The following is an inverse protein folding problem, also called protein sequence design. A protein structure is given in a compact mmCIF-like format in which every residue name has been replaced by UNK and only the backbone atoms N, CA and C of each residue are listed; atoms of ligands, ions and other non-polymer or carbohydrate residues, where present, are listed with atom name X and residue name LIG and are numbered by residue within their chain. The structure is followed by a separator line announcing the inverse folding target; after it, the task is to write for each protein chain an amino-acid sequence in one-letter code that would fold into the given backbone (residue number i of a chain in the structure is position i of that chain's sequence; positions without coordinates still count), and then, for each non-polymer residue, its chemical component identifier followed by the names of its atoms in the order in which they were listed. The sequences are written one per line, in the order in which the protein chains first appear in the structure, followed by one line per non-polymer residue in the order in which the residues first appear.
data_IF_179940292985
#
_entry.id   IF_179940292985
#
_cell.length_a   1.000
_cell.length_b   1.000
_cell.length_c   1.000
_cell.angle_alpha   90.00
_cell.angle_beta   90.00
_cell.angle_gamma   90.00
#
_symmetry.space_group_name_H-M   'P 1'
#
loop_
_entity.id
_entity.type
_entity.pdbx_description
1 polymer ?
#
# COMPACT_ATOMS: atom_id res chain seq x y z
N UNK A 1 -26.34 -9.11 4.62
CA UNK A 1 -24.76 -9.89 4.74
C UNK A 1 -24.05 -9.22 2.96
N UNK A 2 -24.95 -9.35 1.69
CA UNK A 2 -24.30 -8.41 0.78
C UNK A 2 -24.52 -7.03 0.68
N UNK A 3 -24.96 -5.83 1.68
CA UNK A 3 -25.55 -4.57 1.84
C UNK A 3 -24.45 -5.01 2.98
N UNK A 4 -23.73 -5.36 3.74
CA UNK A 4 -22.76 -5.16 4.19
C UNK A 4 -21.46 -5.38 3.90
N UNK A 5 -21.32 -6.22 2.99
CA UNK A 5 -20.00 -6.19 2.22
C UNK A 5 -19.90 -5.11 1.41
N UNK A 6 -20.99 -4.70 0.59
CA UNK A 6 -21.01 -3.73 -0.62
C UNK A 6 -20.21 -2.17 0.47
N UNK A 7 -21.42 -1.84 1.73
CA UNK A 7 -21.15 -0.78 2.70
C UNK A 7 -19.38 -0.79 3.25
N UNK A 8 -18.99 -2.05 3.72
CA UNK A 8 -17.10 -2.25 4.00
C UNK A 8 -16.90 -1.82 2.94
N UNK A 9 -17.14 -2.60 1.69
CA UNK A 9 -16.04 -1.95 0.32
C UNK A 9 -15.82 -0.80 -0.12
N UNK A 10 -17.81 0.14 0.17
CA UNK A 10 -18.03 1.52 -0.33
C UNK A 10 -16.83 2.15 0.80
N UNK A 11 -16.98 2.11 2.34
CA UNK A 11 -15.71 2.74 3.25
C UNK A 11 -14.24 2.69 2.64
N UNK A 12 -14.31 1.08 2.26
CA UNK A 12 -12.81 1.25 1.26
C UNK A 12 -12.39 2.31 0.60
N UNK A 13 -13.36 2.47 -0.72
CA UNK A 13 -13.36 3.29 -1.66
C UNK A 13 -13.43 4.56 -1.21
N UNK A 14 -14.15 4.85 -0.31
CA UNK A 14 -14.22 6.91 0.31
C UNK A 14 -12.99 6.87 1.01
N UNK A 15 -12.23 5.71 1.17
CA UNK A 15 -10.75 5.77 2.38
C UNK A 15 -10.97 6.66 3.67
N UNK A 16 -12.06 6.65 3.80
CA UNK A 16 -12.85 6.89 5.19
C UNK A 16 -12.52 5.71 6.58
N UNK A 17 -11.53 6.02 7.06
CA UNK A 17 -11.04 4.97 8.21
C UNK A 17 -11.98 5.55 9.66
N UNK A 18 -12.54 7.12 9.37
CA UNK A 18 -13.49 6.50 10.68
C UNK A 18 -15.11 5.95 10.49
N UNK A 19 -15.69 5.79 9.26
CA UNK A 19 -16.50 5.25 9.48
C UNK A 19 -16.68 3.36 8.84
N UNK A 20 -15.14 2.65 8.96
CA UNK A 20 -14.56 1.51 9.01
C UNK A 20 -14.74 1.25 11.34
N UNK A 21 -14.46 2.50 11.57
CA UNK A 21 -14.06 2.01 13.05
C UNK A 21 -15.50 2.26 13.83
N UNK A 22 -16.68 2.61 13.41
CA UNK A 22 -18.07 2.45 13.70
C UNK A 22 -18.45 1.15 13.93
N UNK A 23 -17.77 0.67 13.49
CA UNK A 23 -18.27 -0.98 13.61
C UNK A 23 -17.37 -1.84 14.73
N UNK A 24 -17.23 -1.32 15.54
CA UNK A 24 -16.78 -1.80 17.17
C UNK A 24 -18.47 -2.03 17.72
N UNK A 25 -19.31 -1.53 17.30
CA UNK A 25 -20.30 -1.78 18.29
C UNK A 25 -20.81 -2.67 18.20
N UNK A 26 -20.77 -3.96 16.51
CA UNK A 26 -21.46 -5.09 15.99
C UNK A 26 -20.58 -5.96 17.06
N UNK A 27 -21.07 -5.97 18.35
CA UNK A 27 -20.18 -6.79 19.60
C UNK A 27 -21.80 -7.95 19.84
N UNK A 28 -22.60 -8.10 19.27
CA UNK A 28 -23.69 -9.01 19.80
C UNK A 28 -24.17 -10.32 18.42
N UNK A 29 -23.09 -10.36 17.53
CA UNK A 29 -23.79 -11.48 16.64
C UNK A 29 -22.22 -12.18 15.96
N UNK A 30 -22.22 -13.14 16.06
CA UNK A 30 -21.21 -14.54 15.98
C UNK A 30 -20.05 -14.75 14.77
N UNK A 31 -20.28 -13.23 13.62
CA UNK A 31 -19.03 -13.30 12.80
C UNK A 31 -18.47 -11.82 12.54
N UNK A 32 -17.28 -11.78 13.29
CA UNK A 32 -16.68 -10.53 12.58
C UNK A 32 -15.66 -11.04 11.20
N UNK A 33 -16.09 -9.88 10.70
CA UNK A 33 -15.89 -9.55 9.43
C UNK A 33 -14.60 -8.70 9.30
N UNK A 34 -13.22 -8.91 9.50
CA UNK A 34 -12.38 -7.87 9.41
C UNK A 34 -11.72 -8.17 8.33
N UNK A 35 -11.76 -6.23 8.11
CA UNK A 35 -10.97 -6.12 6.18
C UNK A 35 -9.83 -5.56 7.03
N UNK A 36 -8.73 -6.31 6.60
CA UNK A 36 -7.76 -6.19 6.47
C UNK A 36 -7.32 -5.50 5.34
N UNK A 37 -6.73 -3.97 6.07
CA UNK A 37 -6.44 -2.87 5.04
C UNK A 37 -4.56 -3.10 5.22
N UNK A 38 -3.79 -3.78 4.33
CA UNK A 38 -2.48 -3.41 4.27
C UNK A 38 -1.93 -5.06 4.28
N UNK A 39 -1.21 -5.73 3.33
CA UNK A 39 0.05 -6.47 4.28
C UNK A 39 0.72 -5.77 4.90
N UNK A 40 0.88 -5.76 6.01
CA UNK A 40 1.11 -4.62 7.44
C UNK A 40 2.37 -5.50 7.43
N UNK A 41 3.72 -4.57 7.11
CA UNK A 41 4.78 -4.47 7.61
C UNK A 41 4.73 -4.01 9.60
N UNK A 42 3.57 -3.35 9.75
CA UNK A 42 3.30 -3.00 10.91
C UNK A 42 3.20 -4.35 11.76
N UNK A 43 2.83 -5.42 11.46
CA UNK A 43 2.81 -6.48 12.29
C UNK A 43 4.69 -7.10 12.47
N UNK A 44 5.23 -6.76 11.61
CA UNK A 44 6.48 -6.96 12.05
C UNK A 44 7.78 -6.18 12.53
N UNK A 45 6.76 -4.73 12.59
CA UNK A 45 7.73 -4.06 13.40
C UNK A 45 6.86 -3.20 14.53
N UNK A 46 5.92 -3.75 14.58
CA UNK A 46 5.19 -3.22 16.67
C UNK A 46 4.77 -4.83 17.04
N UNK A 47 4.89 -4.89 18.28
CA UNK A 47 3.97 -5.75 19.18
C UNK A 47 2.57 -5.15 19.23
N UNK A 48 1.72 -6.21 18.22
CA UNK A 48 0.36 -6.84 18.14
C UNK A 48 0.24 -7.67 18.96
N UNK A 49 -0.99 -7.83 19.51
CA UNK A 49 -2.10 -8.85 20.63
C UNK A 49 -2.42 -10.08 19.50
N UNK A 50 -1.97 -10.01 18.03
CA UNK A 50 -2.77 -11.03 17.23
C UNK A 50 -1.44 -11.70 16.22
N UNK A 51 -1.66 -13.14 15.33
CA UNK A 51 -0.85 -13.71 14.44
C UNK A 51 -1.90 -13.56 13.38
N UNK A 52 -1.65 -12.84 12.32
CA UNK A 52 -2.15 -12.54 10.67
C UNK A 52 -2.72 -14.28 10.51
N UNK A 53 -1.50 -15.23 10.60
CA UNK A 53 -1.34 -16.63 9.98
C UNK A 53 -2.57 -17.37 11.19
N UNK A 54 -2.50 -17.11 12.13
CA UNK A 54 -3.05 -18.16 13.12
C UNK A 54 -4.39 -17.23 13.38
N UNK A 55 -4.77 -16.63 13.89
CA UNK A 55 -5.61 -16.22 14.13
C UNK A 55 -6.97 -15.55 13.36
N UNK A 56 -6.83 -15.79 12.02
CA UNK A 56 -7.53 -15.20 11.16
C UNK A 56 -7.26 -16.56 9.97
N UNK A 57 -9.24 -16.46 9.51
CA UNK A 57 -9.09 -17.49 8.27
C UNK A 57 -9.38 -16.35 7.08
N UNK A 58 -8.53 -16.55 6.30
CA UNK A 58 -8.72 -15.74 4.73
C UNK A 58 -10.17 -16.41 4.35
N UNK A 59 -10.76 -14.96 3.43
CA UNK A 59 -12.05 -15.74 2.71
C UNK A 59 -12.09 -15.06 1.36
N UNK A 60 -11.33 -14.04 1.01
CA UNK A 60 -10.97 -13.36 -0.53
C UNK A 60 -10.02 -12.35 -0.28
N UNK A 61 -9.31 -11.97 -1.36
CA UNK A 61 -8.92 -11.05 -1.71
C UNK A 61 -9.28 -10.02 -2.30
N UNK A 62 -9.31 -8.81 -1.98
CA UNK A 62 -10.63 -7.84 -2.76
C UNK A 62 -10.19 -6.79 -3.56
N UNK A 63 -8.40 -6.47 -3.17
CA UNK A 63 -7.88 -5.28 -4.28
C UNK A 63 -6.48 -5.50 -4.29
N UNK A 64 -5.64 -5.69 -5.12
CA UNK A 64 -3.97 -5.85 -4.84
C UNK A 64 -3.75 -4.16 -5.55
N UNK A 65 -2.93 -3.94 -4.99
CA UNK A 65 -2.21 -2.44 -5.27
C UNK A 65 -1.13 -2.67 -6.74
N UNK A 66 -1.27 -2.34 -7.55
CA UNK A 66 0.00 -2.21 -8.75
C UNK A 66 1.00 -1.93 -8.76
N UNK A 67 1.71 -0.94 -7.64
CA UNK A 67 2.57 0.18 -7.46
C UNK A 67 2.73 1.25 -6.71
N UNK A 68 3.52 2.03 -6.09
CA UNK A 68 3.76 3.26 -5.91
C UNK A 68 4.57 3.94 -6.72
N UNK A 69 4.00 5.19 -6.72
CA UNK A 69 5.14 6.65 -7.20
C UNK A 69 5.75 7.14 -6.42
N UNK A 70 7.16 7.47 -7.20
CA UNK A 70 8.13 8.09 -6.24
C UNK A 70 7.55 9.61 -7.05
N UNK A 71 7.21 10.09 -5.98
CA UNK A 71 6.69 11.60 -5.86
C UNK A 71 7.92 12.65 -5.22
N UNK A 72 8.38 14.11 -6.12
CA UNK A 72 9.34 14.48 -5.32
C UNK A 72 9.04 16.15 -5.26
N UNK A 73 9.36 16.72 -4.15
CA UNK A 73 8.83 17.78 -4.54
C UNK A 73 9.32 19.02 -5.53
N UNK A 74 8.67 19.75 -6.45
CA UNK A 74 9.64 20.67 -7.45
C UNK A 74 10.57 21.73 -7.47
N UNK A 75 11.04 22.22 -5.92
CA UNK A 75 11.59 22.45 -5.52
C UNK A 75 13.46 21.56 -5.79
N UNK A 76 13.31 20.22 -5.87
CA UNK A 76 14.28 19.74 -6.36
C UNK A 76 14.38 19.84 -7.82
N UNK A 77 16.09 20.48 -8.82
CA UNK A 77 15.96 20.61 -9.87
C UNK A 77 16.50 19.51 -10.69
N UNK A 78 15.33 18.45 -10.85
CA UNK A 78 15.55 17.26 -11.21
C UNK A 78 14.24 16.91 -11.89
N UNK A 79 14.54 16.03 -13.15
CA UNK A 79 12.77 15.01 -13.69
C UNK A 79 13.12 14.14 -13.75
N UNK A 80 14.27 13.49 -13.54
CA UNK A 80 14.27 11.59 -13.98
C UNK A 80 15.16 11.32 -12.69
N UNK A 81 14.79 9.74 -12.31
CA UNK A 81 15.51 8.70 -11.52
C UNK A 81 17.12 8.83 -11.61
N UNK A 82 17.96 8.87 -12.72
CA UNK A 82 19.20 9.27 -12.85
C UNK A 82 19.35 10.16 -12.71
N UNK A 83 18.94 11.71 -12.73
CA UNK A 83 19.14 13.46 -12.49
C UNK A 83 19.11 13.15 -10.68
N UNK A 84 17.90 12.12 -10.29
CA UNK A 84 18.00 12.41 -8.83
C UNK A 84 18.78 11.75 -8.14
N UNK A 85 19.53 10.56 -9.00
CA UNK A 85 20.42 10.14 -7.95
C UNK A 85 21.81 10.57 -8.06
N UNK A 86 21.39 11.34 -9.65
CA UNK A 86 23.37 11.80 -9.27
C UNK A 86 23.16 13.21 -8.85
N UNK A 87 22.12 14.06 -8.17
CA UNK A 87 22.02 15.04 -7.60
C UNK A 87 22.41 14.53 -5.75
N UNK A 88 21.35 13.93 -6.02
CA UNK A 88 21.91 13.10 -4.42
C UNK A 88 22.92 12.79 -3.88
N UNK A 89 23.72 12.56 -4.35
CA UNK A 89 25.02 12.22 -4.20
C UNK A 89 26.05 12.95 -4.60
N UNK A 90 25.67 14.24 -4.77
CA UNK A 90 26.36 15.68 -5.25
C UNK A 90 26.13 16.72 -3.84
N UNK A 91 24.90 15.88 -3.31
CA UNK A 91 24.06 17.25 -2.42
C UNK A 91 24.88 17.16 -1.04
N UNK A 92 25.44 18.35 -0.92
CA UNK A 92 25.64 18.82 0.78
C UNK A 92 25.13 18.58 2.12
N UNK A 93 23.98 18.68 1.42
CA UNK A 93 22.59 18.13 2.71
C UNK A 93 22.24 17.17 2.23
N UNK A 94 21.48 16.53 3.09
CA UNK A 94 20.85 15.29 3.35
C UNK A 94 19.35 15.38 2.55
N UNK A 95 18.98 14.81 1.75
CA UNK A 95 17.50 14.64 0.66
C UNK A 95 16.62 13.87 1.73
N UNK A 96 15.66 14.15 2.31
CA UNK A 96 14.86 13.47 3.14
C UNK A 96 13.84 13.37 2.31
N UNK A 97 13.16 11.83 3.19
CA UNK A 97 11.50 11.29 2.42
C UNK A 97 10.57 11.09 3.68
N UNK A 98 9.51 10.97 3.35
CA UNK A 98 9.17 10.78 4.37
C UNK A 98 7.93 9.63 4.58
N UNK A 99 7.36 8.89 5.51
CA UNK A 99 6.64 7.83 5.90
C UNK A 99 5.91 8.20 6.66
N UNK A 100 4.47 7.28 6.47
CA UNK A 100 3.95 6.93 7.41
C UNK A 100 3.87 6.59 8.89
N UNK A 101 5.38 6.28 9.12
CA UNK A 101 6.07 5.56 10.38
C UNK A 101 6.99 4.55 10.23
N UNK A 102 7.69 3.99 10.70
CA UNK A 102 8.99 3.29 10.74
C UNK A 102 7.85 1.83 10.24
N UNK A 103 8.88 0.98 9.70
CA UNK A 103 8.42 -0.36 8.94
C UNK A 103 6.75 -0.29 8.14
N UNK A 104 6.79 0.58 7.81
CA UNK A 104 5.45 0.46 7.04
C UNK A 104 5.61 0.35 5.44
N UNK A 105 4.68 0.04 4.84
CA UNK A 105 4.99 -0.37 3.09
C UNK A 105 5.87 0.57 2.69
N UNK A 106 5.65 2.08 2.58
CA UNK A 106 5.97 3.34 2.24
C UNK A 106 7.90 3.35 2.85
N UNK A 107 8.09 2.85 4.09
CA UNK A 107 8.94 2.94 4.54
C UNK A 107 9.95 1.47 3.62
N UNK A 108 9.67 0.67 3.82
CA UNK A 108 10.13 -0.73 3.04
C UNK A 108 10.33 -0.11 1.58
N UNK A 109 9.64 0.21 0.70
CA UNK A 109 9.66 0.84 -0.45
C UNK A 109 10.90 1.48 -0.46
N UNK A 110 10.59 2.95 0.33
CA UNK A 110 11.87 3.64 -0.14
C UNK A 110 13.56 3.25 0.79
N UNK A 111 13.22 2.63 1.60
CA UNK A 111 14.87 1.44 1.82
C UNK A 111 14.93 1.04 0.70
N UNK A 112 14.85 -0.15 0.07
CA UNK A 112 14.45 -0.68 -0.87
C UNK A 112 15.36 0.30 -2.23
N UNK A 113 14.71 0.96 -2.50
CA UNK A 113 15.14 2.57 -3.33
C UNK A 113 16.51 2.84 -3.18
N UNK A 114 16.82 3.19 -1.72
CA UNK A 114 17.88 3.17 -1.23
C UNK A 114 18.86 2.59 -1.66
N UNK A 115 18.55 1.40 -1.33
CA UNK A 115 19.44 -0.31 -1.44
C UNK A 115 19.81 -0.34 -2.96
N UNK A 116 18.76 -0.13 -3.79
CA UNK A 116 19.03 -0.47 -5.29
C UNK A 116 19.65 0.65 -5.94
N UNK A 117 19.34 1.84 -5.50
CA UNK A 117 19.55 2.94 -6.11
C UNK A 117 21.10 3.41 -5.34
N UNK A 118 21.69 2.94 -4.58
CA UNK A 118 22.72 3.35 -3.96
C UNK A 118 22.69 4.75 -3.64
N UNK A 119 21.46 5.48 -2.87
CA UNK A 119 21.31 6.59 -2.72
C UNK A 119 21.25 6.48 -1.07
N UNK A 120 21.39 7.43 -0.32
CA UNK A 120 21.53 7.61 1.31
C UNK A 120 20.31 8.49 1.62
N UNK A 121 18.85 8.88 1.47
CA UNK A 121 18.23 9.36 1.70
C UNK A 121 17.76 9.35 3.12
N UNK A 122 17.33 10.73 3.96
CA UNK A 122 17.02 10.81 5.48
C UNK A 122 15.86 10.39 5.79
N UNK A 123 15.47 9.26 6.53
CA UNK A 123 14.15 9.17 6.83
C UNK A 123 13.13 9.69 7.73
N UNK A 124 12.45 10.51 7.57
CA UNK A 124 11.52 11.23 8.44
C UNK A 124 10.08 10.24 8.36
N UNK A 125 9.98 10.15 9.90
CA UNK A 125 8.29 9.26 10.32
C UNK A 125 7.84 10.43 10.50
N UNK A 126 6.35 10.06 10.35
CA UNK A 126 5.00 11.06 10.71
C UNK A 126 3.78 9.99 11.03
N UNK A 127 3.39 10.50 11.88
CA UNK A 127 2.37 9.91 12.67
C UNK A 127 0.82 9.21 11.71
N UNK A 128 1.26 8.90 10.34
CA UNK A 128 0.16 8.44 9.13
C UNK A 128 0.60 9.60 8.19
N UNK A 129 -0.89 8.76 7.24
CA UNK A 129 -0.14 8.94 5.73
C UNK A 129 -0.01 10.49 5.06
N UNK A 130 -1.49 11.01 6.06
CA UNK A 130 -2.10 12.65 5.56
C UNK A 130 -0.68 13.60 6.25
N UNK A 131 -0.13 13.34 7.39
CA UNK A 131 0.93 14.40 7.81
C UNK A 131 2.22 14.95 6.87
N UNK A 132 2.56 12.88 6.59
CA UNK A 132 3.44 12.32 5.59
C UNK A 132 3.44 13.37 4.13
N UNK A 133 2.57 13.46 3.71
CA UNK A 133 2.18 13.75 2.60
C UNK A 133 2.32 15.45 2.37
N UNK A 134 1.29 15.42 3.55
CA UNK A 134 1.64 16.86 3.32
C UNK A 134 3.16 17.97 3.72
N UNK A 135 3.73 17.58 4.75
CA UNK A 135 5.73 17.57 4.59
C UNK A 135 6.03 17.28 3.34
N UNK A 136 5.69 16.60 2.52
CA UNK A 136 6.16 16.34 0.91
C UNK A 136 5.41 17.65 0.21
N UNK A 137 4.38 17.69 0.51
CA UNK A 137 3.39 19.15 -0.85
C UNK A 137 4.18 20.54 -0.45
N UNK A 138 4.85 20.80 1.50
CA UNK A 138 4.95 21.70 1.87
C UNK A 138 6.46 21.85 1.71
N UNK A 139 7.56 20.64 0.94
CA UNK A 139 8.83 20.81 0.77
C UNK A 139 9.84 20.77 2.04
N UNK A 140 9.02 20.31 3.39
CA UNK A 140 9.37 19.68 4.43
C UNK A 140 10.40 19.13 4.44
N UNK A 141 9.92 17.83 3.45
CA UNK A 141 10.95 16.59 3.06
C UNK A 141 10.87 16.90 1.51
N UNK A 142 11.76 16.48 0.37
CA UNK A 142 11.77 16.57 -0.86
C UNK A 142 11.17 14.94 -1.50
N UNK A 143 11.20 13.88 -0.60
CA UNK A 143 11.05 12.79 -1.75
C UNK A 143 9.61 11.53 -0.95
N UNK A 144 8.94 11.33 -1.31
CA UNK A 144 7.83 10.12 -1.45
C UNK A 144 7.80 8.76 -1.91
N UNK A 145 7.90 7.64 -1.65
CA UNK A 145 7.57 6.38 -2.51
C UNK A 145 5.67 6.46 -2.31
N UNK A 146 4.95 6.77 -2.53
CA UNK A 146 3.77 6.46 -2.37
C UNK A 146 2.77 5.96 -3.27
N UNK A 147 1.20 5.56 -2.49
CA UNK A 147 0.43 4.73 -3.37
C UNK A 147 -0.24 5.76 -4.26
N UNK A 148 -0.37 5.64 -5.55
CA UNK A 148 -0.58 6.73 -6.54
C UNK A 148 -2.10 7.51 -6.02
N UNK A 149 -3.05 7.04 -5.49
CA UNK A 149 -4.49 7.60 -5.58
C UNK A 149 -4.17 8.64 -4.06
N UNK A 150 -2.77 8.28 -3.56
CA UNK A 150 -2.11 9.93 -2.36
C UNK A 150 -2.10 10.89 -2.79
N UNK A 151 -1.03 10.76 -3.89
CA UNK A 151 -0.28 11.85 -4.80
C UNK A 151 -0.84 12.05 -6.44
N UNK A 152 -1.47 11.31 -6.58
CA UNK A 152 -2.14 11.73 -7.84
C UNK A 152 -2.68 13.56 -8.02
N UNK A 153 -3.81 13.93 -7.60
CA UNK A 153 -4.45 15.36 -7.08
C UNK A 153 -2.80 15.92 -6.76
N UNK A 154 -1.82 16.04 -6.47
CA UNK A 154 -0.60 16.98 -6.17
C UNK A 154 0.20 17.01 -7.71
N UNK A 155 0.04 15.50 -8.13
CA UNK A 155 1.09 15.52 -9.39
C UNK A 155 0.23 16.11 -10.55
N UNK A 156 -1.75 16.14 -10.37
CA UNK A 156 -2.18 16.74 -11.57
C UNK A 156 -2.07 18.22 -11.64
N UNK A 157 -1.80 18.76 -10.08
CA UNK A 157 -1.97 19.60 -10.11
C UNK A 157 -0.32 20.82 -10.20
N UNK A 158 0.59 19.85 -10.00
CA UNK A 158 1.55 20.54 -10.15
C UNK A 158 2.54 20.64 -9.00
N UNK A 159 1.87 20.36 -8.04
CA UNK A 159 2.53 20.53 -6.77
C UNK A 159 3.23 19.61 -6.02
N UNK A 160 3.77 18.47 -6.95
CA UNK A 160 4.94 17.50 -7.09
C UNK A 160 4.97 16.94 -8.44
N UNK A 161 5.81 16.06 -8.86
CA UNK A 161 6.70 15.53 -10.06
C UNK A 161 6.36 13.85 -9.48
N UNK A 162 5.87 13.28 -10.36
CA UNK A 162 5.87 11.85 -10.65
C UNK A 162 7.72 11.87 -11.31
N UNK A 163 8.59 10.98 -10.63
CA UNK A 163 9.66 10.54 -12.00
C UNK A 163 9.81 8.91 -12.05
N UNK A 164 9.28 8.16 -11.15
CA UNK A 164 9.07 6.49 -11.43
C UNK A 164 8.09 6.09 -10.59
N UNK A 165 7.67 4.42 -11.06
CA UNK A 165 6.90 3.86 -10.56
C UNK A 165 7.26 2.46 -10.55
N UNK A 166 7.08 2.00 -8.94
CA UNK A 166 7.33 0.68 -8.78
C UNK A 166 6.88 -0.25 -8.93
N UNK A 167 5.94 -0.29 -9.55
CA UNK A 167 4.99 -1.70 -10.31
C UNK A 167 5.63 -2.24 -11.48
N UNK A 168 5.33 -3.21 -12.22
CA UNK A 168 6.03 -4.14 -13.40
C UNK A 168 5.49 -3.62 -14.37
N UNK A 169 4.39 -2.56 -14.42
CA UNK A 169 4.13 -1.71 -16.04
C UNK A 169 4.02 -0.12 -15.09
N UNK A 170 3.82 0.57 -16.18
CA UNK A 170 3.48 1.90 -16.21
C UNK A 170 2.09 2.21 -15.73
N UNK A 171 1.85 3.04 -15.00
CA UNK A 171 0.25 3.03 -14.84
C UNK A 171 -0.13 4.34 -15.99
N UNK A 172 -1.31 3.56 -15.93
CA UNK A 172 -2.35 3.95 -17.08
C UNK A 172 -2.65 5.65 -17.03
N UNK A 173 -2.87 5.84 -15.48
CA UNK A 173 -2.87 7.36 -15.46
C UNK A 173 -1.60 7.94 -15.35
N UNK A 174 -0.70 7.73 -15.75
CA UNK A 174 0.93 8.42 -15.95
C UNK A 174 1.44 7.83 -16.88
N UNK A 175 1.25 7.55 -18.05
CA UNK A 175 1.50 6.99 -19.28
C UNK A 175 3.17 7.52 -19.22
N UNK A 176 3.55 8.77 -19.25
CA UNK A 176 4.96 8.95 -19.39
C UNK A 176 5.99 8.63 -18.31
N UNK A 177 5.63 8.19 -16.78
CA UNK A 177 6.51 8.19 -15.80
C UNK A 177 6.78 6.18 -15.89
N UNK A 178 8.38 6.47 -16.10
CA UNK A 178 8.56 5.02 -16.71
C UNK A 178 8.37 4.24 -14.83
N UNK A 179 8.81 2.64 -15.33
CA UNK A 179 8.87 2.41 -14.08
C UNK A 179 10.43 1.83 -13.47
N UNK A 180 10.86 1.22 -12.51
CA UNK A 180 12.02 1.26 -12.13
C UNK A 180 12.88 0.61 -12.58
N UNK A 181 12.39 -0.63 -13.49
CA UNK A 181 13.24 -0.96 -14.60
C UNK A 181 14.26 -0.30 -15.63
N UNK A 182 12.87 0.35 -15.75
CA UNK A 182 13.53 1.18 -16.98
C UNK A 182 14.19 2.53 -17.08
N UNK A 183 14.45 2.58 -15.54
CA UNK A 183 15.49 3.88 -15.61
C UNK A 183 16.58 3.03 -14.85
N UNK A 184 16.91 2.23 -14.35
CA UNK A 184 18.45 1.35 -14.55
C UNK A 184 18.28 1.13 -12.78
N UNK A 185 16.80 1.11 -12.14
CA UNK A 185 17.16 0.69 -11.07
C UNK A 185 16.42 -0.87 -11.03
N UNK A 186 17.28 -2.06 -10.84
CA UNK A 186 16.88 -3.02 -11.10
C UNK A 186 16.32 -3.79 -9.85
N UNK A 187 15.45 -4.68 -10.03
CA UNK A 187 14.60 -5.18 -8.40
C UNK A 187 14.11 -4.83 -7.65
N UNK A 188 13.58 -4.00 -8.57
CA UNK A 188 12.79 -2.89 -7.61
C UNK A 188 11.27 -2.81 -7.99
N UNK A 189 10.75 -3.89 -8.09
CA UNK A 189 8.91 -4.53 -8.16
C UNK A 189 8.46 -4.37 -7.03
N UNK A 190 8.10 -3.61 -6.69
CA UNK A 190 7.43 -3.65 -5.13
C UNK A 190 5.63 -2.96 -5.42
N UNK A 191 4.62 -4.33 -5.89
CA UNK A 191 3.66 -3.86 -6.11
C UNK A 191 2.66 -2.96 -4.81
N UNK A 192 3.42 -2.90 -3.53
CA UNK A 192 2.60 -1.79 -2.64
C UNK A 192 1.77 -3.29 -1.94
N UNK A 193 0.56 -2.06 -1.36
CA UNK A 193 -0.61 -3.15 -0.30
C UNK A 193 -1.34 -4.08 -1.19
N UNK A 194 -2.28 -5.21 -0.46
CA UNK A 194 -3.21 -5.35 -0.90
C UNK A 194 -4.45 -5.40 -0.10
N UNK A 195 -5.63 -5.66 -0.52
CA UNK A 195 -6.81 -5.52 0.77
C UNK A 195 -7.45 -7.00 0.59
N UNK A 196 -8.06 -7.49 2.11
CA UNK A 196 -8.66 -8.67 1.52
C UNK A 196 -9.49 -8.85 3.06
N UNK A 197 -10.58 -9.78 3.07
CA UNK A 197 -11.74 -10.20 3.82
C UNK A 197 -11.12 -11.45 4.62
N UNK A 198 -10.74 -11.28 5.95
CA UNK A 198 -10.59 -11.89 6.82
C UNK A 198 -12.04 -12.74 8.22
N UNK A 199 -12.01 -13.45 8.48
CA UNK A 199 -12.56 -13.88 9.40
C UNK A 199 -11.84 -14.35 10.67
N UNK A 200 -12.32 -14.80 11.78
CA UNK A 200 -12.06 -15.39 12.95
C UNK A 200 -11.37 -17.05 12.78
N UNK A 201 -10.35 -17.60 13.40
CA UNK A 201 -9.94 -18.65 12.99
C UNK A 201 -10.31 -19.34 13.09
N UNK A 202 -10.88 -20.99 12.57
CA UNK A 202 -11.33 -21.90 12.28
C UNK A 202 -13.09 -21.96 12.04
N UNK A 203 -12.92 -20.78 10.97
CA UNK A 203 -14.32 -20.43 10.31
C UNK A 203 -14.55 -21.82 9.36
N UNK A 204 -15.84 -22.42 10.01
CA UNK A 204 -16.58 -23.78 8.97
C UNK A 204 -16.00 -23.18 7.37
N UNK A 205 -15.61 -24.38 6.46
CA UNK A 205 -15.63 -24.28 5.14
C UNK A 205 -16.43 -23.64 4.49
N UNK A 206 -17.92 -24.40 4.62
CA UNK A 206 -19.14 -23.57 4.05
C UNK A 206 -19.45 -22.23 4.50
N UNK A 207 -18.88 -21.73 5.95
CA UNK A 207 -19.04 -20.37 6.10
C UNK A 207 -18.42 -19.71 5.41
N UNK A 208 -16.50 -19.87 5.07
CA UNK A 208 -15.81 -19.33 4.18
C UNK A 208 -16.22 -19.57 2.56
N UNK A 209 -16.55 -20.77 2.16
CA UNK A 209 -17.35 -20.56 0.64
C UNK A 209 -18.37 -19.48 0.54
N UNK A 210 -19.25 -19.58 1.46
CA UNK A 210 -21.03 -18.69 1.58
C UNK A 210 -19.85 -17.05 1.23
N UNK A 211 -18.81 -16.81 2.30
CA UNK A 211 -18.88 -15.43 2.29
C UNK A 211 -18.14 -15.15 1.03
N UNK A 212 -17.14 -16.11 0.11
CA UNK A 212 -16.17 -16.00 -0.70
C UNK A 212 -17.31 -15.77 -2.16
N UNK A 213 -18.51 -16.90 -2.00
CA UNK A 213 -18.57 -16.81 -3.25
C UNK A 213 -20.01 -15.48 -3.22
N UNK A 214 -20.68 -14.65 -2.09
CA UNK A 214 -20.87 -12.91 -2.17
C UNK A 214 -19.92 -12.26 -2.44
N UNK A 215 -18.61 -12.11 -1.63
CA UNK A 215 -18.13 -11.38 -2.38
C UNK A 215 -17.66 -11.53 -3.91
N UNK A 216 -17.49 -12.33 -4.55
CA UNK A 216 -16.71 -12.52 -6.16
C UNK A 216 -18.17 -11.71 -7.05
N UNK A 217 -19.80 -11.86 -6.44
CA UNK A 217 -20.76 -11.74 -6.71
C UNK A 217 -21.29 -9.87 -6.71
N UNK A 218 -20.18 -9.57 -5.43
CA UNK A 218 -20.16 -8.26 -5.31
C UNK A 218 -19.29 -7.51 -6.28
N UNK A 219 -17.95 -8.09 -6.14
CA UNK A 219 -16.82 -7.85 -6.72
C UNK A 219 -17.17 -7.67 -8.35
N UNK A 220 -18.10 -8.72 -9.19
CA UNK A 220 -18.96 -8.84 -10.11
C UNK A 220 -19.68 -7.97 -10.67
N UNK A 221 -20.02 -6.58 -10.27
CA UNK A 221 -21.21 -5.74 -10.16
C UNK A 221 -20.75 -4.64 -11.24
N UNK A 222 -21.04 -4.39 -12.18
CA UNK A 222 -20.25 -2.85 -12.89
C UNK A 222 -19.90 -1.65 -12.14
N UNK A 223 -21.02 -1.51 -11.70
CA UNK A 223 -20.83 -0.55 -11.15
C UNK A 223 -20.08 -0.24 -9.67
N UNK A 224 -19.91 -1.41 -8.88
CA UNK A 224 -18.93 -1.42 -8.00
C UNK A 224 -17.21 -1.60 -8.52
N UNK A 225 -17.50 -2.42 -9.38
CA UNK A 225 -15.84 -2.15 -10.63
C UNK A 225 -15.94 -1.25 -11.12
N UNK A 226 -16.68 -0.32 -11.61
CA UNK A 226 -16.56 1.15 -12.41
C UNK A 226 -16.09 2.11 -11.00
N UNK A 227 -16.31 1.80 -9.95
CA UNK A 227 -15.85 2.99 -8.72
C UNK A 227 -14.76 2.22 -8.30
N UNK A 228 -14.30 0.99 -7.95
CA UNK A 228 -13.07 0.67 -7.60
C UNK A 228 -11.78 1.06 -8.77
N UNK A 229 -12.07 1.05 -10.32
CA UNK A 229 -10.91 1.40 -10.89
C UNK A 229 -10.91 2.96 -11.25
N UNK A 230 -12.40 3.89 -10.88
CA UNK A 230 -12.01 5.35 -10.74
C UNK A 230 -11.93 5.64 -9.39
N UNK A 231 -12.21 5.19 -8.14
CA UNK A 231 -11.85 5.74 -7.04
C UNK A 231 -10.83 5.58 -6.38
N UNK A 232 -9.77 4.40 -6.65
CA UNK A 232 -8.73 4.01 -6.01
C UNK A 232 -7.62 3.97 -7.28
N UNK A 233 -7.12 4.88 -7.41
CA UNK A 233 -5.67 4.99 -8.13
C UNK A 233 -4.65 4.02 -7.64
N UNK A 234 -4.29 2.78 -8.75
CA UNK A 234 -2.95 2.26 -8.26
C UNK A 234 -3.77 1.14 -7.64
N UNK A 235 -4.65 1.05 -7.83
CA UNK A 235 -5.09 -0.68 -7.36
C UNK A 235 -6.21 -1.50 -8.50
N UNK A 236 -6.21 -2.78 -8.25
CA UNK A 236 -6.83 -3.64 -9.66
C UNK A 236 -8.02 -4.66 -8.47
N UNK A 237 -9.37 -4.59 -8.81
CA UNK A 237 -10.02 -5.68 -8.33
C UNK A 237 -9.26 -7.08 -8.58
N UNK A 238 -9.54 -8.03 -7.04
CA UNK A 238 -8.65 -9.26 -6.99
C UNK A 238 -9.41 -10.40 -7.11
N UNK A 239 -10.36 -10.29 -5.92
CA UNK A 239 -11.43 -11.74 -6.27
C UNK A 239 -10.46 -12.98 -5.96
N UNK A 240 -9.41 -12.94 -5.60
CA UNK A 240 -8.57 -13.99 -5.52
C UNK A 240 -9.53 -15.08 -3.89
N UNK A 241 -9.34 -16.62 -4.26
CA UNK A 241 -10.20 -17.54 -3.43
C UNK A 241 -8.89 -17.75 -1.91
N UNK A 242 -9.81 -18.10 -1.30
CA UNK A 242 -9.56 -18.52 0.36
C UNK A 242 -7.80 -18.62 0.38
N UNK A 243 -7.71 -20.16 -0.42
CA UNK A 243 -6.30 -20.47 -0.55
C UNK A 243 -5.40 -19.77 -1.23
N UNK A 244 -5.47 -19.16 -1.85
CA UNK A 244 -4.76 -18.61 -2.95
C UNK A 244 -4.29 -17.40 -2.00
N UNK A 245 -5.41 -16.88 -1.66
CA UNK A 245 -5.25 -15.13 -1.06
C UNK A 245 -4.68 -15.54 0.91
N UNK A 246 -4.86 -16.74 1.41
CA UNK A 246 -3.64 -17.05 2.23
C UNK A 246 -2.46 -17.35 1.75
N UNK A 247 -2.49 -18.24 0.97
CA UNK A 247 -0.54 -18.39 0.26
C UNK A 247 0.12 -17.02 -0.12
N UNK A 248 -0.81 -16.10 -0.60
CA UNK A 248 -0.22 -14.41 -0.51
C UNK A 248 -0.19 -14.17 0.72
N UNK A 249 -0.93 -14.33 1.60
CA UNK A 249 -0.54 -13.88 3.11
C UNK A 249 0.74 -14.10 3.79
N UNK A 250 0.92 -15.41 3.54
CA UNK A 250 1.62 -15.97 3.87
C UNK A 250 3.31 -15.57 3.32
N UNK A 251 3.14 -15.64 1.90
CA UNK A 251 4.07 -15.34 1.76
C UNK A 251 4.79 -13.83 1.39
N UNK A 252 3.81 -13.23 1.80
CA UNK A 252 4.14 -11.15 2.18
C UNK A 252 4.71 -11.81 3.29
N UNK A 253 4.15 -12.26 4.16
CA UNK A 253 5.13 -12.09 5.92
C UNK A 253 6.25 -12.48 5.90
N UNK A 254 6.38 -13.82 5.33
CA UNK A 254 8.06 -13.93 5.25
C UNK A 254 8.51 -13.17 3.79
N UNK A 255 8.39 -12.53 2.97
CA UNK A 255 9.09 -11.47 2.42
C UNK A 255 9.03 -10.36 2.98
N UNK A 256 8.30 -9.99 3.81
CA UNK A 256 8.88 -8.96 4.08
C UNK A 256 9.84 -8.48 5.65
N UNK A 257 9.74 -9.82 5.80
CA UNK A 257 10.28 -10.00 7.12
C UNK A 257 11.90 -10.56 6.85
N UNK A 258 12.04 -10.72 6.14
CA UNK A 258 13.32 -11.21 5.32
C UNK A 258 13.97 -9.45 4.87
N UNK A 259 13.00 -8.90 4.13
CA UNK A 259 13.54 -7.12 4.10
C UNK A 259 13.82 -6.66 5.06
N UNK A 260 13.02 -6.52 6.27
CA UNK A 260 13.37 -5.93 7.18
C UNK A 260 14.58 -6.40 7.70
N UNK A 261 14.64 -7.54 7.72
CA UNK A 261 16.13 -8.45 8.68
C UNK A 261 17.71 -7.72 7.77
N UNK A 262 17.05 -7.89 6.60
CA UNK A 262 17.98 -6.93 5.40
C UNK A 262 18.25 -5.79 5.64
N UNK A 263 17.19 -4.48 5.68
CA UNK A 263 17.64 -3.51 5.66
C UNK A 263 17.96 -2.80 7.36
N UNK A 264 17.84 -3.93 8.05
CA UNK A 264 18.12 -3.30 9.33
C UNK A 264 16.82 -2.55 9.91
N UNK A 265 15.88 -2.51 9.88
CA UNK A 265 14.74 -1.76 10.42
C UNK A 265 14.43 -2.20 11.60
N UNK A 266 14.31 -1.98 12.47
CA UNK A 266 14.00 -2.21 14.07
C UNK A 266 12.47 -2.08 14.29
N UNK A 267 11.82 -3.02 15.11
CA UNK A 267 10.64 -2.44 15.38
C UNK A 267 10.92 -1.25 16.64
N UNK A 268 9.60 -0.34 16.24
CA UNK A 268 9.80 1.01 17.18
C UNK A 268 8.26 0.23 18.16
#
# INVERSE_FOLDING_TARGET
LLDDINKCIDCIVANDSQSCSRHDSMYDAHYYIVVAIQGRGDQLCRPVNYDVIKDFTPIAGLMQGVGFVMAIHPSLPVNTVQEFIAYEKKSSKPIAYSTPGVGNTIHIASELFNQRAGTQLLHIPYKGSAPSLNALVAGEVQVAIMPPAIVMPFIKSGKLKAIAFTGSKRLSDLPDVPIMSEVGVQDMIFQGTWMGLFGPAGLSKNVVDRLYNEVVKALAQPTLRQNLATGVVGYVPDGSPPEQFGKQVRDDVKRYSEILQKLNIQPS
#
